data_IF_698280855205
#
_entry.id   IF_698280855205
#
_cell.length_a   1.000
_cell.length_b   1.000
_cell.length_c   1.000
_cell.angle_alpha   90.00
_cell.angle_beta   90.00
_cell.angle_gamma   90.00
#
_symmetry.space_group_name_H-M   'P 1'
#
loop_
_entity.id
_entity.type
_entity.pdbx_description
1 polymer ?
#
# COMPACT_ATOMS: atom_id res chain seq x y z
N UNK A 1 -4.84 -8.40 -5.75
CA UNK A 1 -3.95 -7.50 -5.83
C UNK A 1 -2.45 -8.42 -5.64
N UNK A 2 -1.43 -8.55 -5.94
CA UNK A 2 -0.87 -9.90 -5.45
C UNK A 2 0.02 -9.07 -4.89
N UNK A 3 0.75 -9.90 -3.86
CA UNK A 3 1.74 -9.11 -2.56
C UNK A 3 2.96 -8.31 -3.64
N UNK A 4 3.68 -9.27 -4.53
CA UNK A 4 4.86 -8.99 -5.33
C UNK A 4 4.79 -7.90 -5.74
N UNK A 5 3.58 -7.90 -6.49
CA UNK A 5 2.83 -6.43 -6.89
C UNK A 5 2.56 -5.20 -6.73
N UNK A 6 1.77 -5.35 -5.55
CA UNK A 6 1.67 -4.22 -4.49
C UNK A 6 2.88 -3.48 -4.20
N UNK A 7 4.06 -4.62 -3.32
CA UNK A 7 5.48 -4.07 -3.14
C UNK A 7 6.50 -3.52 -4.37
N UNK A 8 6.11 -3.92 -5.51
CA UNK A 8 6.62 -2.69 -6.70
C UNK A 8 6.01 -1.52 -7.06
N UNK A 9 5.06 -1.61 -6.75
CA UNK A 9 3.99 -0.11 -6.67
C UNK A 9 4.68 0.69 -5.49
N UNK A 10 4.90 0.44 -4.07
CA UNK A 10 4.94 1.12 -3.35
C UNK A 10 6.12 1.34 -3.07
N UNK A 11 6.90 0.51 -3.67
CA UNK A 11 8.31 0.89 -4.31
C UNK A 11 8.55 2.03 -4.82
N UNK A 12 8.46 2.00 -6.04
CA UNK A 12 7.80 3.06 -7.04
C UNK A 12 6.80 4.90 -6.49
N UNK A 13 6.41 4.62 -5.84
CA UNK A 13 5.42 5.70 -4.80
C UNK A 13 7.08 6.33 -3.53
N UNK A 14 7.38 5.27 -3.00
CA UNK A 14 8.77 5.57 -2.30
C UNK A 14 9.48 6.60 -2.84
N UNK A 15 10.04 6.02 -4.02
CA UNK A 15 11.23 6.50 -5.13
C UNK A 15 10.62 7.86 -5.51
N UNK A 16 9.09 8.09 -5.90
CA UNK A 16 8.51 9.43 -6.15
C UNK A 16 8.63 10.55 -4.98
N UNK A 17 8.09 9.74 -3.47
CA UNK A 17 8.48 10.68 -2.77
C UNK A 17 9.52 11.29 -2.29
N UNK A 18 10.55 10.79 -2.39
CA UNK A 18 12.35 11.10 -1.91
C UNK A 18 12.71 12.05 -3.12
N UNK A 19 12.07 11.74 -4.77
CA UNK A 19 12.67 12.95 -5.79
C UNK A 19 11.49 13.88 -5.32
N UNK A 20 10.48 14.18 -4.78
CA UNK A 20 9.52 15.45 -4.64
C UNK A 20 8.64 15.34 -5.49
N UNK A 21 8.32 14.04 -6.19
CA UNK A 21 7.40 14.35 -7.19
C UNK A 21 5.87 13.57 -5.97
N UNK A 22 5.65 12.99 -5.70
CA UNK A 22 4.67 12.71 -4.78
C UNK A 22 4.71 13.60 -3.60
N UNK A 23 3.89 14.44 -2.98
CA UNK A 23 3.83 14.74 -1.94
C UNK A 23 2.47 14.83 -1.00
N UNK A 24 2.48 15.11 0.02
CA UNK A 24 0.64 14.69 0.84
C UNK A 24 1.06 13.20 1.83
N UNK A 25 2.36 12.55 1.54
CA UNK A 25 3.00 11.01 2.08
C UNK A 25 4.28 11.15 2.44
N UNK A 26 4.20 10.79 4.23
CA UNK A 26 5.63 10.90 4.45
C UNK A 26 6.11 9.07 3.69
N UNK A 27 7.95 9.38 3.57
CA UNK A 27 8.59 8.24 3.77
C UNK A 27 8.17 6.80 5.10
N UNK A 28 7.62 7.67 6.26
CA UNK A 28 7.35 6.74 7.15
C UNK A 28 6.17 6.43 7.35
N UNK A 29 5.13 6.87 6.29
CA UNK A 29 3.43 6.13 6.09
C UNK A 29 3.73 5.60 5.21
N UNK A 30 4.64 5.57 3.82
CA UNK A 30 4.53 4.26 3.64
C UNK A 30 5.35 3.19 3.79
N UNK A 31 6.17 3.38 4.42
CA UNK A 31 7.20 2.14 5.40
C UNK A 31 5.95 1.41 5.92
N UNK A 32 4.92 2.46 6.85
CA UNK A 32 3.84 1.47 7.90
C UNK A 32 2.93 1.23 6.86
N UNK A 33 2.64 1.63 5.75
CA UNK A 33 1.93 1.21 4.74
C UNK A 33 2.04 -0.63 3.82
N UNK A 34 3.42 -0.37 3.79
CA UNK A 34 4.44 -1.51 3.60
C UNK A 34 3.93 -2.65 4.22
N UNK A 35 4.12 -2.22 5.73
CA UNK A 35 3.68 -3.74 6.73
C UNK A 35 2.34 -4.07 6.61
N UNK A 36 1.63 -2.67 6.45
CA UNK A 36 -0.08 -3.17 6.60
C UNK A 36 -0.36 -4.38 5.11
N UNK A 37 0.07 -4.09 4.43
CA UNK A 37 -0.47 -4.87 3.18
C UNK A 37 0.38 -6.45 2.85
N UNK A 38 0.82 -6.85 4.24
CA UNK A 38 1.65 -8.26 4.00
C UNK A 38 0.56 -9.37 4.42
N UNK A 39 0.65 -10.51 3.87
CA UNK A 39 -0.77 -11.18 4.52
C UNK A 39 -0.61 -11.69 5.89
N UNK A 40 0.11 -11.63 6.81
CA UNK A 40 0.07 -11.52 7.75
C UNK A 40 -0.60 -10.69 8.98
N UNK A 41 -0.50 -9.44 8.41
CA UNK A 41 -1.57 -8.45 8.74
C UNK A 41 -2.96 -8.12 7.75
N UNK A 42 -3.07 -8.86 6.55
CA UNK A 42 -4.44 -9.13 6.56
C UNK A 42 -5.15 -10.10 6.80
N UNK A 43 -4.34 -11.36 7.34
CA UNK A 43 -5.17 -12.22 8.09
C UNK A 43 -5.75 -12.07 9.40
N UNK A 44 -4.81 -11.24 10.24
CA UNK A 44 -5.32 -10.17 11.72
C UNK A 44 -6.29 -10.16 11.97
N UNK A 45 -5.61 -8.55 10.95
CA UNK A 45 -6.56 -7.20 11.04
C UNK A 45 -7.94 -7.39 10.32
N UNK A 46 -7.91 -8.24 8.92
CA UNK A 46 -8.94 -7.97 7.99
C UNK A 46 -9.82 -9.68 8.37
N UNK A 47 -9.17 -10.62 9.13
CA UNK A 47 -10.08 -11.66 9.04
C UNK A 47 -9.86 -12.36 8.25
N UNK A 48 -8.93 -12.46 7.15
CA UNK A 48 -9.04 -12.95 5.74
C UNK A 48 -8.58 -14.28 5.71
N UNK A 49 -9.55 -15.15 5.07
CA UNK A 49 -9.20 -16.93 5.32
C UNK A 49 -9.27 -17.62 3.84
N UNK A 50 -8.92 -16.59 2.92
CA UNK A 50 -8.07 -16.83 1.80
C UNK A 50 -7.74 -15.94 0.99
N UNK A 51 -6.83 -16.79 0.50
CA UNK A 51 -5.63 -15.57 -0.56
C UNK A 51 -6.45 -14.77 -1.09
N UNK A 52 -7.63 -15.35 -1.78
CA UNK A 52 -8.42 -13.76 -2.31
C UNK A 52 -9.15 -13.11 -1.90
N UNK A 53 -9.39 -13.47 -0.46
CA UNK A 53 -10.20 -12.45 0.50
C UNK A 53 -8.61 -11.57 1.04
N UNK A 54 -7.21 -12.07 1.19
CA UNK A 54 -6.11 -11.21 1.10
C UNK A 54 -5.76 -11.06 0.42
N UNK A 55 -5.84 -10.90 -1.16
CA UNK A 55 -5.72 -9.93 -1.83
C UNK A 55 -6.34 -8.98 -2.53
N UNK A 56 -7.93 -9.39 -2.50
CA UNK A 56 -9.25 -8.23 -2.28
C UNK A 56 -9.01 -7.12 -1.21
N UNK A 57 -8.92 -7.42 -0.05
CA UNK A 57 -8.11 -6.58 1.40
C UNK A 57 -6.84 -5.46 0.95
N UNK A 58 -5.56 -6.24 0.39
CA UNK A 58 -4.96 -5.19 0.26
C UNK A 58 -5.19 -4.57 -1.37
N UNK A 59 -6.04 -4.49 -1.65
CA UNK A 59 -6.42 -3.42 -2.88
C UNK A 59 -6.97 -2.59 -2.31
N UNK A 60 -7.99 -3.18 -1.67
CA UNK A 60 -8.87 -1.76 -0.87
C UNK A 60 -8.40 -1.37 -0.23
N UNK A 61 -7.36 -1.48 1.14
CA UNK A 61 -6.61 -0.83 1.87
C UNK A 61 -5.83 0.70 0.94
N UNK A 62 -5.18 -0.19 -0.23
CA UNK A 62 -4.25 0.76 -1.11
C UNK A 62 -5.49 1.76 -2.23
N UNK A 63 -6.50 1.74 -2.42
CA UNK A 63 -7.25 2.37 -2.53
C UNK A 63 -7.73 3.53 -1.49
N UNK A 64 -8.25 3.11 -0.54
CA UNK A 64 -7.86 4.08 0.24
C UNK A 64 -7.02 4.94 0.70
N UNK A 65 -6.05 4.19 1.04
CA UNK A 65 -5.00 4.95 1.27
C UNK A 65 -5.12 6.28 0.52
N UNK A 66 -4.33 5.69 -0.85
CA UNK A 66 -3.94 6.57 -1.93
C UNK A 66 -5.02 7.51 -2.28
N UNK A 67 -6.35 7.60 -2.01
CA UNK A 67 -7.51 8.44 -2.30
C UNK A 67 -7.35 9.57 -2.47
N UNK A 68 -6.72 9.98 -1.75
CA UNK A 68 -6.36 11.38 -1.23
C UNK A 68 -5.03 11.78 -1.04
N UNK A 69 -4.33 11.26 -1.66
CA UNK A 69 -3.19 11.56 -2.45
C UNK A 69 -2.69 12.35 -3.49
N UNK A 70 -2.84 13.45 -3.28
CA UNK A 70 -2.28 14.50 -4.55
C UNK A 70 -0.84 14.30 -5.13
N UNK A 71 -0.92 14.16 -6.42
CA UNK A 71 0.38 13.95 -7.26
C UNK A 71 0.47 15.21 -8.30
N UNK A 72 1.55 15.51 -7.89
CA UNK A 72 2.12 17.12 -8.41
C UNK A 72 2.60 16.60 -10.05
N UNK A 73 2.31 16.95 -10.99
CA UNK A 73 2.22 16.49 -12.13
C UNK A 73 1.77 17.63 -12.87
#
# INVERSE_FOLDING_TARGET
MKINESMNYLSKIKLGIRLGWITGISDEEINRIMIKVQPGNQIIDYKAKSQEQIDTGRANLLRTIFKDVDFVG
#
